data_IF_592886066276
#
_entry.id   IF_592886066276
#
_cell.length_a   1.000
_cell.length_b   1.000
_cell.length_c   1.000
_cell.angle_alpha   90.00
_cell.angle_beta   90.00
_cell.angle_gamma   90.00
#
_symmetry.space_group_name_H-M   'P 1'
#
loop_
_entity.id
_entity.type
_entity.pdbx_description
1 polymer ?
#
# COMPACT_ATOMS: atom_id res chain seq x y z
N UNK A 1 -13.41 1.70 15.84
CA UNK A 1 -13.55 0.81 14.67
C UNK A 1 -14.37 1.90 14.06
N UNK A 2 -14.16 1.81 12.49
CA UNK A 2 -13.53 3.57 11.77
C UNK A 2 -14.92 3.48 10.85
N UNK A 3 -15.63 2.31 10.81
CA UNK A 3 -17.13 2.34 10.03
C UNK A 3 -16.94 1.65 8.60
N UNK A 4 -15.15 1.18 8.16
CA UNK A 4 -15.01 0.45 6.90
C UNK A 4 -15.98 -1.15 7.37
N UNK A 5 -16.53 -1.75 6.25
CA UNK A 5 -17.30 -2.50 6.00
C UNK A 5 -16.06 -3.52 4.80
N UNK A 6 -16.32 -4.49 4.78
CA UNK A 6 -15.99 -5.48 3.57
C UNK A 6 -17.35 -5.89 2.86
N UNK A 7 -16.58 -5.83 1.53
CA UNK A 7 -17.60 -6.53 0.28
C UNK A 7 -16.80 -7.25 -0.41
N UNK A 8 -17.39 -8.68 -0.95
CA UNK A 8 -16.60 -9.69 -1.12
C UNK A 8 -16.24 -9.15 -3.00
N UNK A 9 -15.36 -9.66 -3.39
CA UNK A 9 -14.93 -9.11 -4.86
C UNK A 9 -14.62 -10.31 -5.56
N UNK A 10 -14.22 -10.75 -6.77
CA UNK A 10 -14.17 -12.26 -7.70
C UNK A 10 -12.72 -12.18 -7.76
N UNK A 11 -11.78 -11.37 -7.46
CA UNK A 11 -10.22 -11.27 -7.72
C UNK A 11 -10.17 -9.41 -8.35
N UNK A 12 -9.27 -9.22 -8.88
CA UNK A 12 -8.13 -7.82 -9.31
C UNK A 12 -9.40 -6.87 -10.17
N UNK A 13 -9.69 -5.75 -9.80
CA UNK A 13 -10.76 -4.73 -10.07
C UNK A 13 -9.74 -3.62 -10.56
N UNK A 14 -10.25 -2.90 -11.19
CA UNK A 14 -10.09 -1.48 -11.87
C UNK A 14 -9.73 -0.65 -10.50
N UNK A 15 -8.40 -0.16 -10.78
CA UNK A 15 -8.27 1.02 -9.44
C UNK A 15 -8.89 1.98 -9.22
N UNK A 16 -9.69 2.70 -9.90
CA UNK A 16 -10.87 3.21 -9.74
C UNK A 16 -11.85 3.00 -9.47
N UNK A 17 -12.54 1.77 -9.44
CA UNK A 17 -13.48 1.25 -8.99
C UNK A 17 -13.01 0.88 -7.44
N UNK A 18 -12.03 0.23 -7.32
CA UNK A 18 -11.42 -0.05 -6.04
C UNK A 18 -11.22 0.91 -5.23
N UNK A 19 -10.67 2.50 -5.15
CA UNK A 19 -10.64 3.49 -4.33
C UNK A 19 -11.92 4.16 -4.64
N UNK A 20 -12.87 4.15 -5.21
CA UNK A 20 -14.48 5.01 -5.29
C UNK A 20 -15.04 3.73 -3.98
N UNK A 21 -14.56 2.63 -3.99
CA UNK A 21 -15.28 1.76 -2.95
C UNK A 21 -14.75 2.09 -1.38
N UNK A 22 -13.59 2.58 -1.42
CA UNK A 22 -12.65 3.09 -0.06
C UNK A 22 -13.51 4.23 0.64
N UNK A 23 -14.09 5.28 -0.56
CA UNK A 23 -14.25 6.38 -0.82
C UNK A 23 -15.69 6.30 0.52
N UNK A 24 -16.22 4.98 0.17
CA UNK A 24 -17.85 5.00 0.81
C UNK A 24 -17.10 3.90 2.03
N UNK A 25 -16.45 3.64 2.61
CA UNK A 25 -15.93 2.62 3.61
C UNK A 25 -15.97 1.26 3.48
N UNK A 26 -16.14 1.06 1.62
CA UNK A 26 -16.12 0.09 1.47
C UNK A 26 -14.90 -0.27 0.83
N UNK A 27 -13.98 -1.49 1.58
CA UNK A 27 -13.03 -2.61 1.12
C UNK A 27 -13.55 -3.43 0.73
N UNK A 28 -13.49 -4.01 -1.00
CA UNK A 28 -13.36 -4.82 -1.90
C UNK A 28 -12.66 -5.77 -1.34
N UNK A 29 -12.94 -6.84 -0.73
CA UNK A 29 -11.86 -8.13 -0.40
C UNK A 29 -12.34 -9.92 -1.17
N UNK A 30 -10.98 -9.82 -1.15
CA UNK A 30 -11.21 -11.69 -1.78
C UNK A 30 -11.13 -12.43 -0.79
N UNK A 31 -12.01 -13.28 -0.91
CA UNK A 31 -12.74 -14.40 -0.12
C UNK A 31 -11.44 -15.97 -0.57
N UNK A 32 -10.95 -15.76 -1.37
CA UNK A 32 -10.21 -17.04 -1.52
C UNK A 32 -9.00 -17.49 -0.83
N UNK A 33 -7.91 -18.47 -0.58
CA UNK A 33 -6.67 -18.77 0.21
C UNK A 33 -5.67 -19.20 -0.73
N UNK A 34 -4.47 -18.87 -0.68
CA UNK A 34 -3.64 -18.89 -1.39
C UNK A 34 -3.11 -20.45 -1.26
N UNK A 35 -2.46 -20.93 -2.01
CA UNK A 35 -2.27 -22.39 -2.72
C UNK A 35 -1.14 -22.73 -1.49
N UNK A 36 -1.65 -24.04 -0.78
CA UNK A 36 -0.82 -24.83 0.55
C UNK A 36 0.65 -25.18 0.32
N UNK A 37 0.82 -24.60 -0.92
CA UNK A 37 2.56 -25.64 -1.31
C UNK A 37 3.45 -23.86 -1.13
N UNK A 38 2.76 -22.72 -1.34
CA UNK A 38 3.21 -21.31 -1.32
C UNK A 38 2.77 -20.84 0.37
N UNK A 39 2.58 -21.22 1.55
CA UNK A 39 2.07 -20.26 2.17
C UNK A 39 2.61 -19.22 2.87
N UNK A 40 4.04 -19.09 2.52
CA UNK A 40 4.62 -17.90 2.84
C UNK A 40 4.66 -16.79 1.39
N UNK A 41 3.74 -17.31 0.66
CA UNK A 41 3.90 -15.48 -0.73
C UNK A 41 2.79 -16.00 -1.21
N UNK A 42 2.08 -14.73 -2.10
CA UNK A 42 1.03 -15.32 -2.80
C UNK A 42 1.68 -14.11 -3.91
N UNK A 43 0.87 -14.53 -4.99
CA UNK A 43 1.28 -12.90 -6.37
C UNK A 43 -0.18 -12.45 -6.72
N UNK A 44 -1.15 -12.92 -5.19
CA UNK A 44 -2.49 -12.45 -5.67
C UNK A 44 -2.90 -12.14 -4.03
N UNK A 45 -3.94 -11.15 -3.97
CA UNK A 45 -4.32 -10.59 -2.82
C UNK A 45 -5.35 -11.81 -2.27
N UNK A 46 -5.04 -12.49 -1.21
CA UNK A 46 -5.86 -13.60 -0.76
C UNK A 46 -6.30 -13.38 0.51
N UNK A 47 -7.34 -14.05 1.01
CA UNK A 47 -8.26 -14.04 2.78
C UNK A 47 -7.59 -13.56 3.55
N UNK A 48 -5.82 -14.29 3.39
CA UNK A 48 -4.96 -13.56 5.22
C UNK A 48 -4.64 -12.24 4.35
N UNK A 49 -4.18 -11.80 3.21
CA UNK A 49 -4.27 -10.26 2.86
C UNK A 49 -4.99 -9.25 3.31
N UNK A 50 -5.93 -10.22 2.90
CA UNK A 50 -7.04 -8.79 3.55
C UNK A 50 -7.72 -8.79 5.10
N UNK A 51 -7.41 -10.24 5.48
CA UNK A 51 -7.83 -10.21 6.71
C UNK A 51 -6.78 -9.52 7.99
N UNK A 52 -5.48 -10.01 7.80
CA UNK A 52 -4.33 -9.77 8.45
C UNK A 52 -3.37 -8.52 8.14
N UNK A 53 -3.41 -8.19 6.70
CA UNK A 53 -2.92 -6.80 6.30
C UNK A 53 -4.24 -5.75 6.42
N UNK A 54 -5.13 -5.68 5.87
CA UNK A 54 -6.00 -4.65 5.65
C UNK A 54 -6.86 -4.30 6.55
N UNK A 55 -7.81 -5.11 7.07
CA UNK A 55 -8.58 -5.15 7.92
C UNK A 55 -7.82 -4.63 9.19
N UNK A 56 -6.83 -4.75 9.87
CA UNK A 56 -6.29 -4.65 11.03
C UNK A 56 -5.76 -3.42 10.77
N UNK A 57 -5.44 -3.08 9.61
CA UNK A 57 -4.82 -1.28 9.32
C UNK A 57 -5.86 -0.69 9.57
N UNK A 58 -7.12 -0.83 9.07
CA UNK A 58 -8.96 -0.23 8.54
C UNK A 58 -9.27 0.20 10.04
N UNK A 59 -8.65 -0.35 11.16
CA UNK A 59 -9.07 -0.46 12.21
C UNK A 59 -8.47 0.71 12.99
N UNK A 60 -7.10 1.24 12.28
CA UNK A 60 -6.36 2.47 12.72
C UNK A 60 -7.51 3.54 11.86
N UNK A 61 -7.82 4.92 13.20
CA UNK A 61 -8.31 6.13 12.47
C UNK A 61 -7.46 6.54 11.31
N UNK A 62 -6.35 6.97 11.80
CA UNK A 62 -5.58 7.78 10.40
C UNK A 62 -5.66 7.29 9.08
N UNK A 63 -5.46 5.56 9.41
CA UNK A 63 -5.25 4.89 8.17
C UNK A 63 -6.48 4.18 7.53
N UNK A 64 -7.26 4.72 7.98
CA UNK A 64 -8.86 4.43 7.57
C UNK A 64 -9.19 5.89 6.66
N UNK A 65 -8.86 7.04 7.37
CA UNK A 65 -8.85 8.43 6.41
C UNK A 65 -8.60 8.56 5.52
N UNK A 66 -7.16 8.15 5.62
CA UNK A 66 -6.34 8.10 4.18
C UNK A 66 -7.00 6.99 2.95
N UNK A 67 -7.50 6.14 3.43
CA UNK A 67 -8.20 4.85 2.46
C UNK A 67 -9.41 6.35 1.67
N UNK A 68 -10.23 6.58 2.64
CA UNK A 68 -10.81 8.06 2.06
C UNK A 68 -10.65 8.59 1.42
N UNK A 69 -9.69 9.09 1.53
CA UNK A 69 -9.03 10.40 1.14
C UNK A 69 -8.80 10.00 -0.38
N UNK A 70 -7.87 8.69 -0.89
CA UNK A 70 -7.64 8.16 -1.84
C UNK A 70 -8.48 7.95 -2.86
N UNK A 71 -9.76 7.52 -2.14
CA UNK A 71 -10.40 7.10 -2.94
C UNK A 71 -11.72 8.45 -3.23
N UNK A 72 -11.70 9.78 -2.71
CA UNK A 72 -12.31 10.51 -2.93
C UNK A 72 -11.49 11.88 -3.94
N UNK A 73 -10.75 11.23 -3.90
CA UNK A 73 -9.36 11.82 -4.51
C UNK A 73 -9.34 11.28 -6.29
N UNK A 74 -9.72 9.79 -6.27
CA UNK A 74 -9.79 9.28 -7.44
C UNK A 74 -11.37 9.04 -7.68
N UNK A 75 -12.01 9.93 -7.19
CA UNK A 75 -13.35 9.78 -7.83
C UNK A 75 -13.53 11.34 -8.78
N UNK A 76 -12.73 12.31 -8.36
CA UNK A 76 -12.74 13.27 -9.10
C UNK A 76 -11.26 13.46 -10.33
N UNK A 77 -10.76 12.47 -9.98
CA UNK A 77 -9.47 11.80 -10.68
C UNK A 77 -9.89 11.58 -12.45
N UNK A 78 -10.24 12.02 -14.05
CA UNK A 78 -10.49 11.11 -15.09
C UNK A 78 -9.54 10.48 -15.56
N UNK A 79 -8.25 11.04 -15.90
CA UNK A 79 -6.97 10.59 -16.81
C UNK A 79 -6.57 9.45 -15.57
N UNK A 80 -6.52 8.43 -17.25
CA UNK A 80 -5.86 7.21 -16.67
C UNK A 80 -4.38 7.45 -16.26
N UNK A 81 -4.00 8.45 -16.77
CA UNK A 81 -2.07 8.65 -16.11
C UNK A 81 -2.23 9.27 -14.95
N UNK A 82 -3.50 9.60 -14.65
CA UNK A 82 -3.57 10.62 -13.24
C UNK A 82 -3.74 9.33 -12.14
N UNK A 83 -4.54 8.83 -12.47
CA UNK A 83 -5.24 7.72 -11.79
C UNK A 83 -3.86 6.13 -11.65
N UNK A 84 -3.19 6.56 -12.91
CA UNK A 84 -2.11 4.97 -12.43
C UNK A 84 -0.62 5.65 -11.82
N UNK A 85 -0.65 7.28 -11.72
CA UNK A 85 0.34 7.84 -10.86
C UNK A 85 0.10 8.22 -9.00
N UNK A 86 -1.54 8.16 -9.10
CA UNK A 86 -2.04 8.15 -7.83
C UNK A 86 -1.93 6.60 -7.19
N UNK A 87 -2.50 5.71 -7.97
CA UNK A 87 -2.17 4.07 -7.66
C UNK A 87 -0.92 3.48 -7.42
N UNK A 88 0.46 4.37 -8.06
CA UNK A 88 1.48 3.93 -7.61
C UNK A 88 2.32 4.53 -6.12
N UNK A 89 1.11 5.58 -5.87
CA UNK A 89 1.82 6.57 -4.61
C UNK A 89 0.94 5.20 -3.29
N UNK A 90 -0.03 5.02 -3.88
CA UNK A 90 -0.72 4.36 -2.87
C UNK A 90 -0.45 2.70 -2.67
N UNK A 91 0.07 2.70 -3.95
CA UNK A 91 1.19 1.48 -3.79
C UNK A 91 2.22 1.50 -2.66
N UNK A 92 3.25 2.50 -2.74
CA UNK A 92 4.23 2.85 -1.51
C UNK A 92 4.21 2.76 -0.33
N UNK A 93 2.60 3.43 0.17
CA UNK A 93 2.55 4.19 0.94
C UNK A 93 1.75 3.06 1.73
N UNK A 94 0.65 3.38 1.11
CA UNK A 94 -0.83 2.01 1.71
C UNK A 94 -0.53 0.77 1.75
N UNK A 95 -0.19 0.27 0.78
CA UNK A 95 0.64 -1.20 0.40
C UNK A 95 1.90 -1.38 0.88
N UNK A 96 2.40 -0.95 0.78
CA UNK A 96 3.94 -1.32 1.25
C UNK A 96 5.03 -0.37 1.92
N UNK A 97 4.06 0.32 2.70
CA UNK A 97 4.36 1.60 3.60
C UNK A 97 5.22 0.77 4.64
N UNK A 98 6.59 2.29 5.19
CA UNK A 98 7.61 1.18 6.41
C UNK A 98 7.68 2.47 7.09
N UNK A 99 8.00 2.61 8.35
CA UNK A 99 8.03 3.20 8.70
C UNK A 99 9.16 3.31 9.99
N UNK A 100 9.21 4.64 10.92
CA UNK A 100 10.38 4.10 11.79
C UNK A 100 9.63 4.05 13.30
N UNK A 101 9.97 3.30 14.22
CA UNK A 101 9.63 3.32 15.36
C UNK A 101 10.69 3.37 16.36
N UNK A 102 11.34 3.57 17.30
CA UNK A 102 12.13 4.01 17.92
C UNK A 102 13.80 3.20 17.34
N UNK A 103 14.22 4.01 16.34
CA UNK A 103 14.70 3.85 15.16
C UNK A 103 14.66 2.66 14.26
N UNK A 104 14.04 1.65 14.55
CA UNK A 104 13.81 0.64 13.83
C UNK A 104 13.14 0.77 13.20
N UNK A 105 13.19 0.06 12.00
CA UNK A 105 11.95 0.13 10.54
C UNK A 105 10.81 -1.27 10.92
N UNK A 106 9.59 -0.50 10.84
CA UNK A 106 8.19 -1.10 11.42
C UNK A 106 7.64 -1.03 9.83
N UNK A 107 7.06 -2.19 9.28
CA UNK A 107 6.03 -2.62 8.76
C UNK A 107 4.83 -2.14 9.06
N UNK A 108 3.73 -1.25 8.04
CA UNK A 108 3.11 -0.71 8.24
C UNK A 108 1.87 -0.77 6.97
N UNK A 109 2.39 -1.08 5.81
CA UNK A 109 1.70 -1.74 4.71
C UNK A 109 1.22 -3.25 5.01
N UNK A 110 -0.23 -3.44 4.55
CA UNK A 110 -0.69 -4.14 4.45
C UNK A 110 -0.32 -5.70 3.67
N UNK A 111 0.35 -5.55 2.65
CA UNK A 111 1.55 -6.02 1.63
C UNK A 111 2.39 -6.92 2.51
N UNK A 112 3.24 -5.80 3.33
CA UNK A 112 4.43 -6.36 3.92
C UNK A 112 3.93 -7.20 4.93
N UNK A 113 2.26 -6.75 6.06
CA UNK A 113 1.96 -6.99 7.01
C UNK A 113 1.25 -8.39 6.87
N UNK A 114 1.00 -8.73 6.25
CA UNK A 114 0.55 -10.28 5.40
C UNK A 114 1.23 -11.17 4.38
N UNK A 115 2.40 -11.26 4.53
CA UNK A 115 4.09 -11.78 3.96
C UNK A 115 4.93 -11.90 4.71
N UNK A 116 4.68 -12.63 5.66
CA UNK A 116 5.67 -13.55 6.77
C UNK A 116 7.19 -13.11 6.20
N UNK A 117 7.59 -13.65 5.20
CA UNK A 117 9.08 -14.30 4.51
C UNK A 117 9.33 -12.56 4.21
N UNK A 118 8.66 -11.79 3.40
CA UNK A 118 8.83 -10.03 3.09
C UNK A 118 8.98 -9.08 4.33
N UNK A 119 7.86 -9.69 5.48
CA UNK A 119 8.31 -8.41 5.94
C UNK A 119 9.42 -8.46 7.08
N UNK A 120 9.78 -9.43 7.37
CA UNK A 120 11.31 -9.47 8.22
C UNK A 120 12.09 -9.27 7.14
N UNK A 121 12.16 -9.54 6.09
CA UNK A 121 13.35 -9.03 5.04
C UNK A 121 13.20 -7.66 4.45
N UNK A 122 12.24 -6.72 5.04
CA UNK A 122 11.99 -5.51 4.95
C UNK A 122 12.01 -4.59 5.75
N UNK A 123 12.22 -5.26 7.29
CA UNK A 123 12.62 -4.92 8.15
C UNK A 123 13.80 -4.42 8.67
N UNK A 124 14.26 -5.87 8.25
CA UNK A 124 15.98 -5.86 8.40
C UNK A 124 16.62 -5.19 7.29
N UNK A 125 16.46 -4.44 6.24
CA UNK A 125 16.93 -4.02 5.14
C UNK A 125 17.42 -5.10 4.37
N UNK A 126 16.98 -6.51 4.16
CA UNK A 126 17.42 -8.01 4.07
C UNK A 126 18.12 -8.79 4.36
N UNK A 127 18.58 -8.09 5.42
CA UNK A 127 19.36 -9.40 5.93
C UNK A 127 19.17 -10.58 6.78
N UNK A 128 17.32 -10.13 6.72
CA UNK A 128 16.93 -11.80 7.67
C UNK A 128 15.66 -11.66 6.87
N UNK A 129 15.63 -13.06 6.47
CA UNK A 129 14.58 -13.51 5.52
C UNK A 129 14.10 -15.09 6.42
N UNK A 130 13.61 -15.10 7.22
CA UNK A 130 13.55 -16.27 8.03
C UNK A 130 14.03 -17.36 8.50
N UNK A 131 13.89 -18.45 8.84
CA UNK A 131 14.74 -19.37 8.99
C UNK A 131 14.55 -20.53 7.78
N UNK A 132 13.89 -20.34 6.55
CA UNK A 132 13.09 -21.16 6.23
C UNK A 132 13.32 -21.18 4.83
N UNK A 133 13.57 -22.44 4.43
CA UNK A 133 13.70 -22.83 2.89
C UNK A 133 13.29 -21.83 1.27
N UNK A 134 11.91 -21.38 2.20
CA UNK A 134 10.95 -20.88 1.24
C UNK A 134 11.14 -19.04 1.16
N UNK A 135 12.14 -18.63 1.84
CA UNK A 135 12.53 -17.31 2.14
C UNK A 135 13.29 -16.69 1.17
N UNK A 136 13.19 -15.99 -0.01
CA UNK A 136 13.65 -15.42 -1.29
C UNK A 136 14.08 -13.51 -0.73
N UNK A 137 15.20 -13.97 -0.18
CA UNK A 137 16.41 -12.84 0.49
C UNK A 137 16.98 -12.16 -1.04
N UNK A 138 16.28 -11.88 -2.01
CA UNK A 138 16.46 -11.56 -2.98
C UNK A 138 15.73 -10.33 -3.57
N UNK A 139 15.91 -9.37 -3.84
CA UNK A 139 17.04 -8.62 -4.12
C UNK A 139 17.10 -7.90 -2.40
N UNK A 140 18.31 -7.40 -2.07
CA UNK A 140 18.25 -6.64 -0.59
C UNK A 140 17.49 -5.15 -1.00
N UNK A 141 16.71 -5.19 -0.15
CA UNK A 141 15.60 -3.66 0.24
C UNK A 141 16.33 -2.32 0.44
N UNK A 142 16.58 -1.71 -0.59
CA UNK A 142 17.19 -0.15 -0.38
C UNK A 142 16.04 0.51 0.46
N UNK A 143 16.31 1.14 1.41
CA UNK A 143 15.78 2.33 2.04
C UNK A 143 15.55 3.53 1.57
N UNK A 144 14.52 3.92 0.62
CA UNK A 144 14.57 5.48 0.23
C UNK A 144 14.35 6.69 1.16
N UNK A 145 14.24 7.50 1.00
CA UNK A 145 13.69 8.69 1.70
C UNK A 145 12.40 9.01 0.79
N UNK A 146 11.07 9.37 1.64
CA UNK A 146 9.67 9.41 0.95
C UNK A 146 10.02 10.70 -0.06
N UNK A 147 9.49 10.44 -1.11
CA UNK A 147 9.25 11.56 -2.18
C UNK A 147 8.44 11.01 -3.03
N UNK A 148 7.04 12.13 -3.24
CA UNK A 148 6.37 11.87 -4.01
C UNK A 148 6.59 11.66 -5.51
N UNK A 149 7.02 12.40 -6.25
CA UNK A 149 7.47 13.06 -7.41
C UNK A 149 8.24 11.84 -7.42
N UNK A 150 8.99 10.70 -7.27
CA UNK A 150 9.81 9.26 -7.43
C UNK A 150 8.45 8.25 -7.28
N UNK A 151 8.00 8.63 -5.95
CA UNK A 151 6.70 7.38 -6.02
C UNK A 151 6.10 7.15 -7.37
N UNK A 152 5.48 7.95 -7.61
CA UNK A 152 4.50 8.67 -8.78
C UNK A 152 5.19 7.67 -9.86
N UNK A 153 6.13 7.64 -10.11
CA UNK A 153 6.87 7.25 -11.60
C UNK A 153 7.44 6.19 -11.31
N UNK A 154 7.96 5.70 -10.01
CA UNK A 154 8.70 4.49 -10.35
C UNK A 154 7.98 3.05 -10.27
N UNK A 155 8.16 2.44 -11.22
CA UNK A 155 7.54 1.33 -11.63
C UNK A 155 8.05 -0.21 -10.52
N UNK A 156 6.62 -0.93 -10.44
CA UNK A 156 6.95 -1.68 -9.14
C UNK A 156 6.24 -3.13 -9.94
N UNK A 157 7.11 -4.35 -9.47
CA UNK A 157 6.25 -5.73 -9.70
C UNK A 157 5.96 -6.37 -8.70
N UNK A 158 4.19 -6.17 -8.96
CA UNK A 158 2.88 -7.23 -7.97
C UNK A 158 3.30 -8.76 -7.54
N UNK A 159 4.26 -9.64 -8.53
CA UNK A 159 4.53 -10.46 -8.31
C UNK A 159 5.82 -10.88 -7.65
N UNK A 160 6.65 -9.61 -7.31
CA UNK A 160 7.92 -9.97 -6.35
C UNK A 160 7.91 -9.50 -4.93
N UNK A 161 8.95 -10.12 -4.30
CA UNK A 161 9.50 -8.86 -3.04
C UNK A 161 9.70 -7.22 -3.64
N UNK A 162 9.54 -6.23 -2.73
CA UNK A 162 10.00 -5.05 -2.99
C UNK A 162 11.11 -4.64 -3.20
N UNK A 163 12.04 -4.45 -3.88
CA UNK A 163 13.40 -3.93 -4.07
C UNK A 163 13.57 -2.58 -3.13
N UNK A 164 12.66 -1.68 -2.96
CA UNK A 164 12.72 -0.55 -2.53
C UNK A 164 11.56 -0.09 -1.70
N UNK A 165 11.73 0.60 -0.59
CA UNK A 165 10.96 0.75 0.82
C UNK A 165 11.11 2.11 0.89
N UNK A 166 9.94 3.11 0.99
CA UNK A 166 10.25 4.51 1.03
C UNK A 166 10.17 4.35 2.55
N UNK A 167 11.06 5.04 3.32
CA UNK A 167 11.00 4.42 4.77
C UNK A 167 10.71 6.45 5.70
N UNK A 168 9.57 6.27 6.60
CA UNK A 168 9.46 7.63 6.71
C UNK A 168 10.00 7.34 8.16
N UNK A 169 10.29 8.85 8.92
CA UNK A 169 10.65 8.85 10.41
C UNK A 169 9.78 8.51 10.93
N UNK A 170 8.46 8.79 10.84
CA UNK A 170 7.33 8.59 11.64
C UNK A 170 6.19 8.15 10.99
N UNK A 171 5.13 7.34 11.71
CA UNK A 171 3.79 7.04 11.10
C UNK A 171 3.31 8.76 10.97
N UNK A 172 3.34 9.05 12.03
CA UNK A 172 2.67 10.51 12.32
C UNK A 172 2.88 11.49 10.86
N UNK A 173 4.48 11.44 10.56
CA UNK A 173 5.14 12.39 8.99
C UNK A 173 3.83 11.61 7.93
N UNK A 174 4.07 10.23 8.07
CA UNK A 174 3.62 9.32 6.39
C UNK A 174 2.44 9.71 7.00
N UNK A 175 1.41 9.94 7.73
CA UNK A 175 -0.24 10.24 7.86
C UNK A 175 -0.11 11.52 7.40
N UNK A 176 0.78 12.58 8.09
CA UNK A 176 0.30 13.88 7.40
C UNK A 176 0.66 14.42 6.18
N UNK A 177 1.83 13.83 5.29
CA UNK A 177 2.50 14.58 4.46
C UNK A 177 1.40 13.54 3.11
N UNK A 178 1.23 12.36 3.66
CA UNK A 178 0.39 11.97 2.73
C UNK A 178 -0.94 12.16 2.41
N UNK A 179 -1.60 12.69 3.59
CA UNK A 179 -2.79 13.65 3.64
C UNK A 179 -2.48 14.52 2.82
N UNK A 180 -1.66 15.82 2.98
CA UNK A 180 -1.32 16.99 2.26
C UNK A 180 -1.19 16.80 1.13
N UNK A 181 -0.46 15.75 0.53
CA UNK A 181 -0.25 15.57 -1.03
C UNK A 181 -1.77 15.09 -1.57
N UNK A 182 -2.40 14.06 -1.44
CA UNK A 182 -3.36 13.74 -1.92
C UNK A 182 -4.71 14.56 -1.96
N UNK A 183 -4.69 15.50 -0.53
CA UNK A 183 -5.91 16.78 -0.61
C UNK A 183 -5.28 17.65 -1.90
N UNK A 184 -4.28 17.85 -2.27
CA UNK A 184 -3.92 18.86 -3.39
C UNK A 184 -3.91 17.95 -4.78
N UNK A 185 -4.15 17.01 -4.74
CA UNK A 185 -4.15 16.27 -6.03
C UNK A 185 -5.29 16.90 -6.97
N UNK A 186 -5.13 17.16 -8.26
CA UNK A 186 -6.75 17.03 -9.36
C UNK A 186 -7.54 18.49 -8.72
N UNK A 187 -6.64 19.13 -7.79
CA UNK A 187 -6.97 20.93 -7.69
C UNK A 187 -6.14 21.69 -7.92
N UNK A 188 -6.52 23.09 -7.61
CA UNK A 188 -5.67 24.21 -8.28
C UNK A 188 -4.46 24.49 -7.35
N UNK A 189 -4.30 23.57 -6.83
CA UNK A 189 -2.63 23.74 -6.12
C UNK A 189 -2.13 22.50 -6.57
N UNK A 190 -2.63 21.13 -7.45
CA UNK A 190 -1.94 20.71 -7.62
C UNK A 190 -0.95 20.89 -9.00
N UNK A 191 0.82 20.27 -8.39
CA UNK A 191 1.58 20.87 -9.68
C UNK A 191 1.14 19.88 -10.84
N UNK A 192 0.74 19.21 -10.81
CA UNK A 192 0.48 18.31 -11.93
C UNK A 192 -1.20 18.35 -13.04
N UNK A 193 -1.17 19.82 -12.74
CA UNK A 193 -2.39 20.05 -13.77
C UNK A 193 -2.47 19.51 -15.51
N UNK A 194 -1.14 19.36 -15.73
CA UNK A 194 -1.29 18.61 -16.90
C UNK A 194 -1.78 17.05 -17.14
N UNK A 195 -1.35 16.80 -16.14
CA UNK A 195 -1.69 15.25 -15.82
C UNK A 195 -3.27 14.90 -15.85
N UNK A 196 -4.29 15.90 -15.64
CA UNK A 196 -5.59 15.90 -15.19
C UNK A 196 -6.62 16.13 -16.85
N UNK A 197 -5.65 16.61 -17.82
CA UNK A 197 -6.72 16.98 -18.88
C UNK A 197 -6.34 16.03 -20.03
#
# INVERSE_FOLDING_TARGET
MTGFRQEPVGGLVHPKTFHTALANKVFLSTQYIRHSSRPFYTPEPDVVHELVGHTAMLGVPEWAELNILFGETDMRTESEAAITRLGSVYWYILEFGACRENGKVKSVGPGLLSSFGEMEHACTGGEGCGNNEACVCDPKVQYLTPDFEEMETRPYDVTKYQPVLYVWDSFEEMYEKTKEFVSKWGTDEDPHKDLHH
#
